data_IF_756857585490
#
_entry.id   IF_756857585490
#
_cell.length_a   1.000
_cell.length_b   1.000
_cell.length_c   1.000
_cell.angle_alpha   90.00
_cell.angle_beta   90.00
_cell.angle_gamma   90.00
#
_symmetry.space_group_name_H-M   'P 1'
#
loop_
_entity.id
_entity.type
_entity.pdbx_description
1 polymer ?
#
# COMPACT_ATOMS: atom_id res chain seq x y z
N UNK A 1 11.39 19.22 20.28
CA UNK A 1 12.31 18.72 18.80
C UNK A 1 11.12 17.60 18.40
N UNK A 2 10.75 17.61 17.29
CA UNK A 2 9.90 16.19 17.00
C UNK A 2 11.24 15.55 16.35
N UNK A 3 10.80 13.46 16.47
CA UNK A 3 11.85 13.01 16.10
C UNK A 3 11.29 12.88 14.69
N UNK A 4 12.79 13.09 14.47
CA UNK A 4 12.78 13.04 12.60
C UNK A 4 13.07 11.55 11.79
N UNK A 5 12.06 10.94 11.68
CA UNK A 5 11.93 9.64 11.00
C UNK A 5 12.75 10.14 9.55
N UNK A 6 14.00 8.94 9.45
CA UNK A 6 13.92 7.85 7.94
C UNK A 6 12.54 7.40 7.21
N UNK A 7 12.13 7.73 5.77
CA UNK A 7 10.98 7.13 5.22
C UNK A 7 11.14 5.51 5.46
N UNK A 8 12.57 4.81 5.69
CA UNK A 8 12.55 3.39 6.15
C UNK A 8 12.04 3.02 7.58
N UNK A 9 12.42 4.51 8.50
CA UNK A 9 12.10 3.80 9.90
C UNK A 9 10.31 4.41 10.18
N UNK A 10 9.85 5.07 9.49
CA UNK A 10 8.37 5.32 9.13
C UNK A 10 7.74 3.89 8.68
N UNK A 11 8.12 3.61 7.41
CA UNK A 11 7.38 2.47 6.90
C UNK A 11 7.39 1.39 7.73
N UNK A 12 8.47 0.99 8.80
CA UNK A 12 8.49 -0.25 9.41
C UNK A 12 7.32 0.13 10.38
N UNK A 13 7.22 1.72 11.32
CA UNK A 13 6.63 1.05 12.00
C UNK A 13 4.76 1.19 11.74
N UNK A 14 4.75 1.44 10.64
CA UNK A 14 3.59 1.78 9.84
C UNK A 14 2.74 0.50 9.91
N UNK A 15 4.35 -0.49 9.52
CA UNK A 15 4.28 -2.04 9.10
C UNK A 15 3.79 -3.18 10.53
N UNK A 16 4.77 -2.83 11.72
CA UNK A 16 4.62 -3.05 12.73
C UNK A 16 3.07 -3.20 13.51
N UNK A 17 2.82 -1.63 13.21
CA UNK A 17 1.54 -1.70 13.86
C UNK A 17 -0.10 -2.41 13.08
N UNK A 18 0.22 -2.34 11.73
CA UNK A 18 -0.54 -3.21 10.65
C UNK A 18 -0.43 -4.66 10.80
N UNK A 19 0.43 -5.03 10.99
CA UNK A 19 0.84 -6.53 11.55
C UNK A 19 0.33 -6.82 12.83
N UNK A 20 0.37 -6.01 13.71
CA UNK A 20 -0.07 -6.02 15.10
C UNK A 20 -1.84 -5.69 15.16
N UNK A 21 -2.35 -5.09 14.65
CA UNK A 21 -3.72 -4.39 14.64
C UNK A 21 -5.05 -4.98 13.91
N UNK A 22 -4.11 -6.07 12.84
CA UNK A 22 -4.91 -6.37 11.86
C UNK A 22 -4.95 -8.24 12.15
N UNK A 23 -5.91 -8.77 12.67
CA UNK A 23 -5.08 -9.67 12.94
C UNK A 23 -5.74 -11.39 12.24
N UNK A 24 -6.30 -10.97 10.93
CA UNK A 24 -6.86 -11.34 9.96
C UNK A 24 -5.86 -11.10 8.37
N UNK A 25 -6.35 -12.20 7.61
CA UNK A 25 -5.69 -11.70 6.29
C UNK A 25 -6.99 -10.68 5.38
N UNK A 26 -7.04 -9.87 4.29
CA UNK A 26 -8.00 -9.21 4.10
C UNK A 26 -7.76 -9.31 2.48
N UNK A 27 -8.77 -9.41 1.95
CA UNK A 27 -8.67 -9.18 0.78
C UNK A 27 -8.81 -7.43 0.14
N UNK A 28 -8.52 -6.90 -1.01
CA UNK A 28 -8.54 -5.68 -1.15
C UNK A 28 -8.82 -5.12 -2.98
N UNK A 29 -9.67 -4.79 -2.97
CA UNK A 29 -10.45 -4.60 -4.48
C UNK A 29 -9.63 -3.04 -4.73
N UNK A 30 -8.62 -2.65 -5.92
CA UNK A 30 -8.16 -1.85 -6.61
C UNK A 30 -8.28 -1.71 -7.38
N UNK A 31 -8.25 -0.73 -8.64
CA UNK A 31 -7.47 -0.19 -9.70
C UNK A 31 -5.97 -0.54 -10.14
N UNK A 32 -5.51 -0.66 -11.30
CA UNK A 32 -3.77 -0.56 -11.44
C UNK A 32 -3.72 0.94 -12.30
N UNK A 33 -3.11 1.46 -11.64
CA UNK A 33 -2.66 2.86 -12.42
C UNK A 33 -1.03 2.54 -13.31
N UNK A 34 -0.65 2.20 -12.15
CA UNK A 34 1.17 1.83 -13.06
C UNK A 34 1.22 0.53 -12.38
N UNK A 35 2.07 0.01 -13.76
CA UNK A 35 2.45 -1.62 -13.43
C UNK A 35 4.50 -1.23 -13.82
N UNK A 36 5.26 -1.16 -13.25
CA UNK A 36 6.81 -1.18 -13.77
C UNK A 36 7.66 -2.73 -13.39
N UNK A 37 8.19 -2.88 -14.35
CA UNK A 37 9.20 -4.66 -14.02
C UNK A 37 10.22 -3.92 -13.87
N UNK A 38 10.98 -4.31 -12.61
CA UNK A 38 12.20 -4.45 -12.74
C UNK A 38 12.56 -5.85 -13.07
N UNK A 39 14.39 -5.60 -13.42
CA UNK A 39 15.19 -6.39 -14.26
C UNK A 39 15.53 -7.44 -13.62
N UNK A 40 15.12 -7.32 -12.38
CA UNK A 40 15.35 -8.58 -10.94
C UNK A 40 14.31 -9.26 -10.73
N UNK A 41 13.21 -9.64 -11.65
CA UNK A 41 12.29 -10.18 -12.16
C UNK A 41 10.79 -10.01 -10.68
N UNK A 42 10.81 -8.37 -10.37
CA UNK A 42 10.06 -7.85 -9.50
C UNK A 42 9.00 -7.18 -10.48
N UNK A 43 7.62 -6.60 -9.74
CA UNK A 43 7.25 -5.40 -10.76
C UNK A 43 6.58 -4.63 -9.02
N UNK A 44 6.64 -3.13 -9.59
CA UNK A 44 6.16 -1.72 -8.53
C UNK A 44 4.93 -2.10 -8.53
N UNK A 45 3.83 -1.96 -8.34
CA UNK A 45 2.47 -1.39 -8.61
C UNK A 45 2.22 -0.04 -7.90
N UNK A 46 1.48 0.25 -8.74
CA UNK A 46 0.58 2.02 -8.64
C UNK A 46 -0.60 1.24 -8.65
N UNK A 47 -1.42 1.84 -6.99
CA UNK A 47 -2.76 1.45 -6.92
C UNK A 47 -3.41 2.31 -6.97
N UNK A 48 -4.88 2.24 -7.61
CA UNK A 48 -5.76 3.54 -7.27
C UNK A 48 -7.20 3.13 -6.85
N UNK A 49 -7.94 4.19 -5.67
CA UNK A 49 -9.11 3.42 -5.53
C UNK A 49 -10.12 4.20 -6.58
N UNK A 50 -10.87 3.27 -7.35
CA UNK A 50 -12.23 3.74 -7.93
C UNK A 50 -12.95 5.03 -7.07
N UNK A 51 -13.03 5.92 -7.63
CA UNK A 51 -14.02 7.24 -6.91
C UNK A 51 -15.17 6.85 -6.49
N UNK A 52 -15.68 7.03 -5.39
CA UNK A 52 -17.29 6.88 -5.56
C UNK A 52 -17.98 7.72 -6.61
N UNK A 53 -18.43 7.70 -7.39
CA UNK A 53 -19.18 8.72 -7.99
C UNK A 53 -19.53 7.76 -9.81
N UNK A 54 -20.20 6.17 -8.89
CA UNK A 54 -21.25 6.35 -10.49
C UNK A 54 -21.07 4.79 -11.36
N UNK A 55 -21.06 3.87 -10.96
CA UNK A 55 -21.34 2.36 -11.66
C UNK A 55 -21.16 1.61 -10.81
N UNK A 56 -22.44 1.26 -9.67
CA UNK A 56 -22.74 -0.36 -9.00
C UNK A 56 -22.93 -1.11 -10.18
N UNK A 57 -23.41 -2.29 -10.14
CA UNK A 57 -23.07 -3.21 -8.78
C UNK A 57 -21.89 -3.73 -8.10
#
# INVERSE_FOLDING_TARGET
MGNVLTLYQLNSLVRELLEGSFTDSYWVTAELSEVRESVKGHCFLELMEQGERGGAP
#
